data_IF_126904618436
#
_entry.id   IF_126904618436
#
_cell.length_a   1.000
_cell.length_b   1.000
_cell.length_c   1.000
_cell.angle_alpha   90.00
_cell.angle_beta   90.00
_cell.angle_gamma   90.00
#
_symmetry.space_group_name_H-M   'P 1'
#
loop_
_entity.id
_entity.type
_entity.pdbx_description
1 polymer ?
#
# COMPACT_ATOMS: atom_id res chain seq x y z
N UNK A 1 19.32 -62.54 -19.23
CA UNK A 1 18.49 -62.72 -19.90
C UNK A 1 17.33 -61.82 -19.38
N UNK A 2 17.18 -60.80 -20.15
CA UNK A 2 16.23 -60.73 -21.25
C UNK A 2 15.08 -61.34 -21.70
N UNK A 3 13.56 -60.61 -21.43
CA UNK A 3 13.17 -59.50 -22.37
C UNK A 3 11.88 -59.22 -22.54
N UNK A 4 11.02 -58.26 -22.28
CA UNK A 4 10.27 -57.26 -23.06
C UNK A 4 9.15 -58.03 -23.81
N UNK A 5 8.27 -57.06 -23.71
CA UNK A 5 7.19 -56.69 -24.74
C UNK A 5 6.80 -57.65 -25.39
N UNK A 6 5.37 -58.16 -26.31
CA UNK A 6 4.49 -56.59 -26.78
C UNK A 6 2.76 -57.11 -26.80
N UNK A 7 2.32 -55.79 -26.88
CA UNK A 7 0.70 -55.96 -27.12
C UNK A 7 0.18 -57.06 -28.20
N UNK A 8 -1.27 -56.97 -28.62
CA UNK A 8 -1.95 -56.82 -29.46
C UNK A 8 -3.48 -57.38 -28.89
N UNK A 9 -4.12 -56.25 -29.68
CA UNK A 9 -5.68 -56.08 -30.04
C UNK A 9 -6.86 -57.11 -29.79
N UNK A 10 -8.07 -56.91 -30.13
CA UNK A 10 -9.33 -57.62 -30.12
C UNK A 10 -10.64 -56.79 -30.06
N UNK A 11 -11.03 -56.23 -31.08
CA UNK A 11 -12.67 -55.54 -31.30
C UNK A 11 -13.40 -56.26 -31.73
N UNK A 12 -14.70 -56.35 -31.09
CA UNK A 12 -15.56 -56.46 -32.02
C UNK A 12 -17.32 -55.82 -31.49
N UNK A 13 -17.98 -55.15 -32.30
CA UNK A 13 -18.99 -54.35 -31.97
C UNK A 13 -20.54 -55.55 -32.12
N UNK A 14 -21.69 -55.05 -32.34
CA UNK A 14 -22.78 -55.14 -32.39
C UNK A 14 -23.83 -55.99 -30.82
N UNK A 15 -24.93 -55.71 -31.00
CA UNK A 15 -26.12 -54.94 -31.29
C UNK A 15 -27.40 -55.40 -30.95
N UNK A 16 -28.51 -54.73 -31.01
CA UNK A 16 -30.39 -55.05 -30.54
C UNK A 16 -30.89 -53.77 -29.70
N UNK A 17 -30.44 -52.77 -30.71
CA UNK A 17 -32.22 -52.62 -31.35
C UNK A 17 -33.30 -52.92 -30.78
N UNK A 18 -34.59 -52.10 -30.72
CA UNK A 18 -35.91 -52.33 -30.74
C UNK A 18 -36.84 -50.88 -31.02
N UNK A 19 -36.93 -50.42 -32.21
CA UNK A 19 -38.59 -49.79 -32.74
C UNK A 19 -38.99 -48.55 -32.47
N UNK A 20 -39.20 -47.86 -33.31
CA UNK A 20 -40.02 -46.81 -34.05
C UNK A 20 -40.87 -47.63 -34.97
N UNK A 21 -42.04 -46.79 -35.26
CA UNK A 21 -42.55 -45.06 -35.73
C UNK A 21 -44.30 -45.22 -35.61
N UNK A 22 -44.62 -44.06 -36.63
CA UNK A 22 -44.46 -43.40 -37.77
C UNK A 22 -44.78 -41.80 -37.59
N UNK A 23 -44.08 -40.97 -38.52
CA UNK A 23 -44.43 -40.12 -39.47
C UNK A 23 -45.87 -39.23 -39.07
N UNK A 24 -45.43 -37.69 -39.36
CA UNK A 24 -45.98 -36.93 -40.80
C UNK A 24 -45.75 -35.70 -40.49
N UNK A 25 -44.87 -34.83 -41.31
CA UNK A 25 -44.92 -33.26 -41.62
C UNK A 25 -46.58 -32.94 -42.90
N UNK A 26 -46.41 -31.65 -42.69
CA UNK A 26 -45.75 -30.68 -43.17
C UNK A 26 -46.16 -29.20 -43.14
N UNK A 27 -45.06 -28.47 -44.07
CA UNK A 27 -45.62 -26.90 -44.40
C UNK A 27 -45.04 -25.27 -43.58
N UNK A 28 -44.11 -24.95 -44.17
CA UNK A 28 -44.23 -23.72 -44.31
C UNK A 28 -45.03 -22.60 -45.39
N UNK A 29 -44.99 -21.86 -44.98
CA UNK A 29 -45.11 -20.21 -46.06
C UNK A 29 -43.90 -19.36 -45.91
N UNK A 30 -43.62 -18.77 -47.41
CA UNK A 30 -42.21 -17.99 -47.19
C UNK A 30 -43.20 -16.26 -46.87
N UNK A 31 -41.49 -15.64 -46.72
CA UNK A 31 -41.39 -14.44 -47.32
C UNK A 31 -42.13 -13.18 -47.24
N UNK A 32 -41.72 -12.04 -47.03
CA UNK A 32 -41.65 -10.85 -47.58
C UNK A 32 -40.67 -10.07 -46.65
N UNK A 33 -39.60 -9.50 -47.35
CA UNK A 33 -38.79 -8.03 -47.23
C UNK A 33 -39.53 -7.02 -47.69
N UNK A 34 -39.01 -5.87 -46.49
CA UNK A 34 -39.58 -4.40 -47.20
C UNK A 34 -38.57 -4.00 -46.13
N UNK A 35 -37.88 -3.15 -47.14
CA UNK A 35 -37.21 -2.16 -46.20
C UNK A 35 -37.56 -0.70 -45.61
N UNK A 36 -36.89 -0.09 -44.63
CA UNK A 36 -37.34 0.94 -44.47
C UNK A 36 -35.67 1.15 -43.58
N UNK A 37 -34.85 2.14 -44.13
CA UNK A 37 -33.62 3.22 -43.94
C UNK A 37 -34.75 4.15 -42.80
N UNK A 38 -33.91 4.31 -41.88
CA UNK A 38 -34.37 5.29 -40.73
C UNK A 38 -32.93 5.48 -40.25
N UNK A 39 -32.73 6.01 -39.81
CA UNK A 39 -31.22 6.57 -39.15
C UNK A 39 -31.11 6.29 -37.66
N UNK A 40 -30.63 5.12 -37.43
CA UNK A 40 -29.97 5.01 -36.30
C UNK A 40 -28.91 6.15 -35.86
N UNK A 41 -29.10 7.01 -35.65
CA UNK A 41 -27.72 7.90 -35.39
C UNK A 41 -27.49 7.91 -33.97
N UNK A 42 -25.92 7.28 -33.87
CA UNK A 42 -24.90 6.42 -33.35
C UNK A 42 -24.66 7.91 -32.42
N UNK A 43 -25.49 8.26 -31.71
CA UNK A 43 -25.36 9.27 -30.51
C UNK A 43 -24.10 8.48 -29.19
N UNK A 44 -23.19 8.48 -29.82
CA UNK A 44 -22.14 8.11 -29.19
C UNK A 44 -22.01 9.41 -27.96
N UNK A 45 -22.88 8.66 -27.08
CA UNK A 45 -22.74 10.04 -25.86
C UNK A 45 -21.16 10.50 -25.15
N UNK A 46 -21.04 11.86 -25.65
CA UNK A 46 -19.96 11.92 -25.23
C UNK A 46 -19.65 12.18 -23.50
N UNK A 47 -18.92 11.27 -23.02
CA UNK A 47 -18.72 11.25 -21.81
C UNK A 47 -18.68 12.55 -21.25
N UNK A 48 -19.94 12.65 -20.54
CA UNK A 48 -20.38 14.20 -19.27
C UNK A 48 -18.81 14.38 -19.30
N UNK A 49 -18.23 15.74 -19.49
CA UNK A 49 -16.71 16.14 -19.13
C UNK A 49 -17.31 16.71 -17.85
N UNK A 50 -17.08 15.69 -16.77
CA UNK A 50 -17.51 15.26 -15.48
C UNK A 50 -15.91 16.46 -15.08
N UNK A 51 -16.28 17.47 -14.71
CA UNK A 51 -15.04 18.57 -14.12
C UNK A 51 -14.88 18.69 -13.18
N UNK A 52 -13.61 18.05 -12.62
CA UNK A 52 -12.83 18.20 -11.19
C UNK A 52 -12.82 19.25 -10.63
N UNK A 53 -13.89 19.59 -9.55
CA UNK A 53 -13.96 20.74 -8.99
C UNK A 53 -12.85 20.66 -7.89
N UNK A 54 -12.30 21.45 -7.22
CA UNK A 54 -11.31 22.01 -6.55
C UNK A 54 -11.70 22.73 -4.96
N UNK A 55 -11.70 22.26 -4.02
CA UNK A 55 -12.32 23.00 -3.14
C UNK A 55 -11.34 24.18 -2.74
N UNK A 56 -11.92 25.28 -1.53
CA UNK A 56 -10.77 26.04 -1.38
C UNK A 56 -9.98 25.32 -0.46
N UNK A 57 -8.80 25.82 -0.14
CA UNK A 57 -7.01 25.31 0.19
C UNK A 57 -6.97 24.17 -0.72
N UNK A 58 -7.34 24.57 -1.98
CA UNK A 58 -6.68 23.16 -3.08
C UNK A 58 -6.83 21.73 -2.52
N UNK A 59 -7.95 21.49 -2.25
CA UNK A 59 -8.55 19.93 -2.25
C UNK A 59 -9.42 19.76 -3.38
N UNK A 60 -8.69 18.42 -3.65
CA UNK A 60 -9.16 17.65 -4.90
C UNK A 60 -9.57 16.49 -4.38
N UNK A 61 -11.01 16.56 -4.45
CA UNK A 61 -11.79 15.37 -3.73
C UNK A 61 -12.45 14.68 -4.55
N UNK A 62 -11.62 12.88 -4.49
CA UNK A 62 -12.09 12.41 -5.75
C UNK A 62 -12.61 10.68 -4.60
N UNK A 63 -12.63 11.17 -3.85
CA UNK A 63 -12.83 9.88 -2.81
C UNK A 63 -14.72 9.55 -3.18
N UNK A 64 -14.63 7.79 -3.14
CA UNK A 64 -15.84 7.09 -2.99
C UNK A 64 -16.48 6.99 -4.73
N UNK A 65 -15.86 7.48 -5.96
CA UNK A 65 -15.87 7.59 -7.21
C UNK A 65 -16.00 6.57 -8.05
N UNK A 66 -15.63 4.91 -6.80
CA UNK A 66 -15.76 4.07 -7.55
C UNK A 66 -14.74 3.86 -9.07
N UNK A 67 -13.70 4.56 -8.95
CA UNK A 67 -12.72 5.39 -10.26
C UNK A 67 -11.09 4.18 -9.64
N UNK A 68 -10.93 3.09 -10.65
CA UNK A 68 -9.79 2.71 -10.71
C UNK A 68 -8.51 3.53 -11.23
N UNK A 69 -8.44 4.24 -11.89
CA UNK A 69 -8.11 5.43 -12.47
C UNK A 69 -7.82 6.47 -12.35
N UNK A 70 -6.98 7.80 -12.40
CA UNK A 70 -7.09 8.70 -12.81
C UNK A 70 -6.43 9.48 -14.40
N UNK A 71 -7.37 10.43 -15.12
CA UNK A 71 -7.22 10.75 -15.99
C UNK A 71 -6.47 12.26 -16.55
N UNK A 72 -5.36 11.51 -17.52
CA UNK A 72 -4.08 12.52 -17.18
C UNK A 72 -4.41 13.62 -17.69
N UNK A 73 -5.15 14.40 -18.80
CA UNK A 73 -6.17 15.01 -19.28
C UNK A 73 -7.42 16.35 -18.08
N UNK A 74 -7.63 15.21 -17.11
CA UNK A 74 -8.27 16.21 -15.93
C UNK A 74 -7.48 16.22 -15.30
N UNK A 75 -6.14 15.45 -14.83
CA UNK A 75 -5.38 16.25 -13.56
C UNK A 75 -4.67 17.55 -14.22
N UNK A 76 -4.38 17.33 -15.75
CA UNK A 76 -3.67 18.40 -15.92
C UNK A 76 -4.46 19.56 -16.34
N UNK A 77 -5.76 19.96 -16.62
CA UNK A 77 -6.74 21.08 -16.73
C UNK A 77 -6.76 20.91 -15.21
N UNK A 78 -7.02 20.71 -14.48
CA UNK A 78 -6.84 20.87 -12.79
C UNK A 78 -5.36 21.91 -12.37
N UNK A 79 -4.69 21.18 -12.86
CA UNK A 79 -3.20 21.55 -12.37
C UNK A 79 -2.99 23.14 -13.07
N UNK A 80 -3.49 23.10 -14.09
CA UNK A 80 -3.58 24.47 -15.08
C UNK A 80 -4.34 25.90 -13.94
N UNK A 81 -5.23 24.93 -13.43
CA UNK A 81 -6.55 26.40 -13.15
C UNK A 81 -6.35 26.44 -11.25
N UNK A 82 -5.78 25.74 -10.89
CA UNK A 82 -5.68 25.35 -9.33
C UNK A 82 -4.27 24.92 -8.60
N UNK A 83 -4.16 25.67 -7.85
CA UNK A 83 -2.84 24.97 -6.77
C UNK A 83 -3.31 23.43 -5.73
N UNK A 84 -3.62 22.82 -6.73
CA UNK A 84 -3.99 21.23 -5.67
C UNK A 84 -2.90 21.12 -4.58
N UNK A 85 -3.25 21.32 -3.77
CA UNK A 85 -2.45 20.86 -2.38
C UNK A 85 -2.91 19.56 -1.35
N UNK A 86 -4.12 18.78 -1.76
CA UNK A 86 -4.40 18.11 -0.78
C UNK A 86 -5.48 17.07 -2.16
N UNK A 87 -4.99 15.66 -2.05
CA UNK A 87 -5.77 14.44 -3.35
C UNK A 87 -6.04 13.86 -2.40
N UNK A 88 -7.89 13.60 -2.26
CA UNK A 88 -7.98 12.20 -1.77
C UNK A 88 -9.07 11.34 -2.30
N UNK A 89 -8.28 10.28 -2.97
CA UNK A 89 -8.94 9.32 -3.54
C UNK A 89 -8.91 7.66 -2.85
N UNK A 90 -9.75 7.84 -1.23
CA UNK A 90 -9.39 6.94 -0.59
C UNK A 90 -11.02 6.34 -1.01
N UNK A 91 -11.38 5.14 -0.60
CA UNK A 91 -12.38 4.22 -0.81
C UNK A 91 -13.13 3.87 -2.86
N UNK A 92 -12.10 3.75 -3.29
CA UNK A 92 -11.70 3.74 -4.67
C UNK A 92 -11.64 2.28 -4.93
N UNK A 93 -11.30 1.94 -5.89
CA UNK A 93 -10.63 0.76 -6.81
C UNK A 93 -9.41 0.74 -7.47
N UNK A 94 -8.17 1.47 -6.45
CA UNK A 94 -6.89 1.67 -7.71
C UNK A 94 -6.42 0.55 -6.81
N UNK A 95 -5.71 -0.59 -8.04
CA UNK A 95 -4.48 -1.25 -7.89
C UNK A 95 -3.02 -0.94 -8.01
N UNK A 96 -2.97 -0.08 -8.58
CA UNK A 96 -1.38 0.69 -8.63
C UNK A 96 -2.03 2.82 -7.92
N UNK A 97 -1.04 2.73 -7.92
CA UNK A 97 -0.59 4.87 -7.17
C UNK A 97 -1.09 5.29 -9.05
N UNK A 98 -1.68 6.36 -9.57
CA UNK A 98 -1.93 6.85 -10.58
C UNK A 98 -0.48 7.74 -10.67
N UNK A 99 0.58 7.33 -11.49
CA UNK A 99 1.69 8.46 -12.46
C UNK A 99 0.54 9.62 -12.32
N UNK A 100 -0.07 10.09 -12.96
CA UNK A 100 -1.12 11.17 -13.02
C UNK A 100 -0.76 12.20 -11.89
N UNK A 101 -0.99 11.75 -10.77
CA UNK A 101 -0.68 12.53 -9.51
C UNK A 101 1.07 13.55 -9.77
N UNK A 102 1.82 12.98 -10.34
CA UNK A 102 2.82 13.81 -10.35
C UNK A 102 2.55 15.23 -11.12
N UNK A 103 2.07 15.56 -12.23
CA UNK A 103 1.11 17.22 -12.38
C UNK A 103 0.88 17.97 -11.01
N UNK A 104 0.65 17.06 -10.31
CA UNK A 104 0.28 18.11 -8.87
C UNK A 104 1.55 18.04 -8.07
N UNK A 105 2.72 17.48 -8.37
CA UNK A 105 4.26 17.28 -7.21
C UNK A 105 4.63 18.55 -6.64
N UNK A 106 4.42 19.78 -7.65
CA UNK A 106 5.13 20.60 -6.63
C UNK A 106 4.19 21.35 -5.86
N UNK A 107 3.17 20.98 -5.36
CA UNK A 107 1.93 21.78 -4.97
C UNK A 107 1.45 20.76 -3.76
N UNK A 108 1.99 19.24 -3.83
CA UNK A 108 1.19 18.55 -3.06
C UNK A 108 1.32 18.01 -1.98
N UNK A 109 0.70 18.56 -0.92
CA UNK A 109 1.51 18.03 0.26
C UNK A 109 0.49 16.82 1.37
N UNK A 110 -0.82 16.91 0.73
CA UNK A 110 -1.60 15.50 1.55
C UNK A 110 -1.98 14.70 0.37
N UNK A 111 -1.70 13.32 0.41
CA UNK A 111 -2.12 12.52 -0.14
C UNK A 111 -2.77 10.87 0.60
N UNK A 112 -4.13 11.00 0.12
CA UNK A 112 -4.87 9.67 0.59
C UNK A 112 -5.47 8.74 -0.26
N UNK A 113 -4.42 7.58 -0.13
CA UNK A 113 -5.30 6.43 -1.45
C UNK A 113 -5.78 5.19 -0.75
N UNK A 114 -6.34 5.49 1.36
CA UNK A 114 -6.89 4.55 1.67
C UNK A 114 -7.99 3.54 1.18
N UNK A 115 -8.41 2.54 2.08
CA UNK A 115 -9.55 1.87 1.54
C UNK A 115 -9.42 1.87 -0.01
N UNK A 116 -8.11 1.53 -0.65
CA UNK A 116 -7.91 0.93 -2.22
C UNK A 116 -7.45 -0.66 -2.30
N UNK A 117 -6.93 -0.77 -3.58
CA UNK A 117 -6.82 -2.17 -3.80
C UNK A 117 -5.26 -2.54 -3.76
N UNK A 118 -4.30 -1.55 -3.30
CA UNK A 118 -3.00 -1.52 -3.93
C UNK A 118 -2.41 -2.87 -3.11
N UNK A 119 -1.72 -3.93 -3.80
CA UNK A 119 -1.45 -5.09 -3.93
C UNK A 119 -0.26 -5.31 -4.48
N UNK A 120 0.80 -6.20 -4.24
CA UNK A 120 1.75 -7.00 -4.92
C UNK A 120 2.94 -5.86 -4.54
N UNK A 121 3.75 -6.31 -5.28
CA UNK A 121 5.18 -5.33 -5.66
C UNK A 121 4.42 -4.38 -7.16
N UNK A 122 3.57 -4.73 -8.08
CA UNK A 122 3.23 -3.47 -8.48
C UNK A 122 1.86 -2.16 -8.88
N UNK A 123 1.97 -1.92 -6.99
CA UNK A 123 1.12 -0.87 -6.45
C UNK A 123 2.11 0.55 -7.23
N UNK A 124 2.81 0.71 -7.15
CA UNK A 124 4.04 1.77 -8.03
C UNK A 124 5.14 1.47 -9.00
N UNK A 125 4.84 0.89 -10.10
CA UNK A 125 5.94 0.83 -11.26
C UNK A 125 6.73 1.37 -11.76
N UNK A 126 6.23 2.58 -11.17
CA UNK A 126 7.59 3.54 -12.38
C UNK A 126 7.75 4.56 -11.45
N UNK A 127 8.69 6.33 -11.91
CA UNK A 127 8.92 7.26 -10.78
C UNK A 127 7.89 8.14 -10.96
N UNK A 128 7.61 8.21 -9.61
CA UNK A 128 6.54 9.30 -9.16
C UNK A 128 7.10 10.46 -8.38
N UNK A 129 7.30 11.36 -8.71
CA UNK A 129 7.58 12.40 -8.18
C UNK A 129 6.64 13.45 -7.59
N UNK A 130 6.99 13.78 -6.16
CA UNK A 130 6.18 14.62 -5.49
C UNK A 130 6.77 14.99 -4.28
N UNK A 131 7.63 16.41 -4.77
CA UNK A 131 8.92 16.55 -3.92
C UNK A 131 8.08 17.83 -2.54
N UNK A 132 6.55 18.08 -2.78
CA UNK A 132 6.33 18.94 -1.71
C UNK A 132 5.36 17.84 -0.59
N UNK A 133 5.08 16.44 -1.25
CA UNK A 133 4.41 14.99 0.16
C UNK A 133 4.82 15.44 1.20
N UNK A 134 3.97 15.74 2.47
CA UNK A 134 4.47 15.75 4.04
C UNK A 134 3.63 14.52 4.40
N UNK A 135 2.56 14.18 3.91
CA UNK A 135 1.63 12.91 4.54
C UNK A 135 1.12 12.28 3.10
N UNK A 136 1.06 11.08 3.20
CA UNK A 136 0.95 9.70 2.67
C UNK A 136 -0.11 8.77 3.30
N UNK A 137 -0.91 8.77 3.04
CA UNK A 137 -2.21 7.75 3.46
C UNK A 137 -2.40 6.46 2.66
N UNK A 138 -1.95 4.98 2.76
CA UNK A 138 -2.16 3.91 2.55
C UNK A 138 -2.71 3.03 3.04
N UNK A 139 -3.44 3.72 4.19
CA UNK A 139 -4.30 2.77 5.20
C UNK A 139 -5.51 1.82 4.23
N UNK A 140 -6.10 0.65 4.78
CA UNK A 140 -6.52 -0.52 4.24
C UNK A 140 -6.30 -0.78 3.04
N UNK A 141 -5.16 -1.34 2.83
CA UNK A 141 -4.60 -1.52 1.18
C UNK A 141 -4.41 -3.14 1.34
N UNK A 142 -3.76 -3.57 0.34
CA UNK A 142 -3.65 -4.97 0.31
C UNK A 142 -1.59 -5.09 0.31
N UNK A 143 -1.17 -4.16 0.54
CA UNK A 143 0.50 -4.06 0.26
C UNK A 143 0.84 -5.05 1.50
N UNK A 144 1.81 -5.54 0.71
CA UNK A 144 2.39 -7.06 1.31
C UNK A 144 4.17 -6.27 1.57
N UNK A 145 4.69 -4.90 1.10
CA UNK A 145 6.15 -4.80 1.48
C UNK A 145 6.11 -3.33 0.94
N UNK A 146 7.05 -2.50 1.56
CA UNK A 146 7.52 -1.13 0.79
C UNK A 146 8.24 -0.74 -0.04
N UNK A 147 8.40 -2.00 -0.63
CA UNK A 147 9.76 -1.26 -1.54
C UNK A 147 9.62 -0.79 -2.81
N UNK A 148 8.61 -0.99 -3.18
CA UNK A 148 8.02 0.36 -4.30
C UNK A 148 8.10 1.58 -3.99
N UNK A 149 7.43 1.62 -2.87
CA UNK A 149 7.33 3.10 -2.45
C UNK A 149 8.80 3.48 -2.32
N UNK A 150 9.90 2.86 -1.77
CA UNK A 150 11.24 3.45 -1.34
C UNK A 150 11.93 3.14 -2.78
N UNK A 151 11.63 2.55 -3.85
CA UNK A 151 12.56 2.36 -5.47
C UNK A 151 11.86 3.55 -6.30
N UNK A 152 10.59 3.69 -6.13
CA UNK A 152 10.16 4.47 -7.14
C UNK A 152 9.37 5.69 -6.58
N UNK A 153 9.23 6.40 -5.33
CA UNK A 153 8.19 7.88 -4.83
C UNK A 153 9.54 8.58 -4.01
N UNK A 154 8.97 9.66 -4.92
CA UNK A 154 10.25 10.59 -4.95
C UNK A 154 10.00 11.65 -4.00
N UNK A 155 9.83 11.26 -2.71
CA UNK A 155 9.19 12.24 -1.62
C UNK A 155 9.69 12.42 -0.12
N UNK A 156 10.93 13.55 -0.43
CA UNK A 156 12.47 14.07 -0.03
C UNK A 156 11.31 14.89 1.30
N UNK A 157 10.67 15.28 1.47
CA UNK A 157 9.95 16.50 2.24
C UNK A 157 8.53 15.60 3.06
N UNK A 158 8.33 14.28 2.65
CA UNK A 158 7.48 13.12 3.31
C UNK A 158 8.09 13.06 4.91
N UNK A 159 6.97 13.31 6.02
CA UNK A 159 7.13 13.45 7.43
C UNK A 159 6.31 12.50 7.74
N UNK A 160 5.19 12.26 7.34
CA UNK A 160 4.10 11.05 7.85
C UNK A 160 4.00 10.28 6.81
N UNK A 161 3.67 8.44 7.04
CA UNK A 161 3.65 7.44 6.05
C UNK A 161 2.65 6.87 7.20
N UNK A 162 1.72 6.64 6.55
CA UNK A 162 0.30 5.37 7.14
C UNK A 162 0.61 4.43 5.85
N UNK A 163 0.48 3.58 6.75
CA UNK A 163 0.36 2.03 5.47
C UNK A 163 -0.46 0.88 7.05
N UNK A 164 -1.10 1.57 7.77
CA UNK A 164 -1.66 0.66 9.09
C UNK A 164 -2.87 0.00 7.72
N UNK A 165 -3.19 -1.44 8.71
CA UNK A 165 -4.41 -2.34 7.93
C UNK A 165 -4.08 -3.00 6.60
N UNK A 166 -2.59 -3.47 6.65
CA UNK A 166 -2.03 -3.84 5.17
C UNK A 166 -1.77 -5.32 6.01
N UNK A 167 -1.20 -6.08 4.77
CA UNK A 167 -0.26 -7.33 4.78
C UNK A 167 1.17 -7.09 4.77
N UNK A 168 1.72 -6.19 5.73
CA UNK A 168 3.21 -5.60 5.54
C UNK A 168 3.87 -6.86 6.68
N UNK A 169 4.78 -7.27 5.99
CA UNK A 169 5.56 -8.59 6.71
C UNK A 169 6.65 -8.25 7.52
N UNK A 170 7.49 -6.92 6.82
CA UNK A 170 8.64 -6.41 7.59
C UNK A 170 8.80 -4.88 7.16
N UNK A 171 9.26 -3.79 7.47
CA UNK A 171 9.49 -2.80 7.48
C UNK A 171 11.43 -2.94 6.70
N UNK A 172 11.19 -2.49 6.00
CA UNK A 172 12.52 -2.44 5.07
C UNK A 172 13.70 -1.41 5.59
N UNK A 173 15.29 -2.17 5.56
CA UNK A 173 16.06 -1.23 5.99
C UNK A 173 16.66 0.31 4.90
N UNK A 174 16.42 1.19 5.26
CA UNK A 174 16.54 2.50 3.83
C UNK A 174 15.11 3.33 4.14
N UNK A 175 14.89 3.15 5.10
CA UNK A 175 13.62 3.63 4.73
C UNK A 175 13.86 5.86 5.15
N UNK A 176 14.55 5.28 5.90
CA UNK A 176 15.01 7.35 6.25
C UNK A 176 16.15 7.70 5.34
N UNK A 177 16.39 7.15 4.14
CA UNK A 177 17.23 6.86 2.93
C UNK A 177 16.67 7.41 1.90
N UNK A 178 15.60 6.55 1.56
CA UNK A 178 14.20 7.17 0.73
C UNK A 178 13.29 8.46 1.20
N UNK A 179 13.48 8.28 2.22
CA UNK A 179 12.70 9.23 2.86
C UNK A 179 12.91 10.09 4.39
N UNK A 180 14.19 11.19 3.81
CA UNK A 180 14.87 11.61 4.45
C UNK A 180 14.39 12.24 5.68
N UNK A 181 12.74 13.47 5.42
CA UNK A 181 12.34 14.05 6.73
C UNK A 181 10.94 13.20 7.47
N UNK A 182 11.25 11.68 6.72
CA UNK A 182 10.21 11.12 7.79
C UNK A 182 10.11 11.16 9.10
N UNK A 183 9.53 11.26 9.99
CA UNK A 183 9.49 11.42 11.25
C UNK A 183 8.53 10.12 12.17
N UNK A 184 6.91 9.98 11.10
CA UNK A 184 6.14 9.30 12.08
C UNK A 184 5.93 7.87 10.96
N UNK A 185 6.05 6.97 10.90
CA UNK A 185 5.70 6.08 10.73
C UNK A 185 3.76 5.16 11.48
N UNK A 186 3.05 5.21 10.66
CA UNK A 186 1.87 4.60 11.21
C UNK A 186 1.50 2.58 10.41
N UNK A 187 2.23 1.91 11.15
CA UNK A 187 2.25 0.27 10.96
C UNK A 187 1.11 -0.46 11.65
N UNK A 188 0.56 -0.27 12.50
CA UNK A 188 -0.78 -1.20 13.11
C UNK A 188 -1.36 -1.73 12.01
N UNK A 189 -1.97 -3.05 12.68
CA UNK A 189 -2.58 -4.04 12.23
C UNK A 189 -2.15 -4.22 10.93
N UNK A 190 -0.72 -4.77 10.56
CA UNK A 190 -0.01 -5.50 9.69
C UNK A 190 0.22 -6.94 10.12
N UNK A 191 1.26 -7.68 9.21
CA UNK A 191 1.85 -8.93 9.57
C UNK A 191 3.29 -8.78 10.00
N UNK A 192 3.74 -7.59 10.36
CA UNK A 192 5.32 -7.86 10.71
C UNK A 192 5.74 -8.28 12.14
N UNK A 193 6.80 -9.53 11.36
CA UNK A 193 7.29 -10.60 12.37
C UNK A 193 8.24 -9.89 13.13
N UNK A 194 9.12 -8.84 12.80
CA UNK A 194 10.21 -8.34 13.68
C UNK A 194 9.84 -6.65 13.28
N UNK A 195 10.64 -6.11 14.59
CA UNK A 195 11.27 -4.77 14.66
C UNK A 195 12.29 -4.58 14.64
N UNK A 196 13.33 -4.16 13.28
CA UNK A 196 14.83 -4.20 13.26
C UNK A 196 14.91 -2.44 13.89
N UNK A 197 16.22 -2.08 14.49
CA UNK A 197 16.65 -0.81 15.01
C UNK A 197 16.72 -0.08 13.80
N UNK A 198 17.61 -0.75 12.76
CA UNK A 198 18.28 0.12 11.43
C UNK A 198 16.82 0.78 10.61
N UNK A 199 15.74 0.01 10.73
CA UNK A 199 14.49 0.46 10.24
C UNK A 199 13.51 1.27 10.82
N UNK A 200 13.58 1.48 11.43
CA UNK A 200 13.06 2.93 12.19
C UNK A 200 14.02 3.72 12.65
N UNK A 201 15.19 3.64 12.78
CA UNK A 201 16.53 4.58 12.95
C UNK A 201 16.14 6.61 12.03
N UNK A 202 16.34 7.20 13.43
CA UNK A 202 15.49 8.60 12.95
C UNK A 202 14.32 8.93 12.82
N UNK A 203 13.42 8.15 13.15
CA UNK A 203 11.95 7.88 13.14
C UNK A 203 11.46 8.83 14.96
N UNK A 204 10.49 9.22 14.61
CA UNK A 204 10.05 10.25 16.31
C UNK A 204 8.93 9.19 16.79
N UNK A 205 7.87 8.72 15.91
CA UNK A 205 6.46 8.04 15.77
C UNK A 205 6.60 7.26 15.62
N UNK A 206 6.76 5.65 16.10
CA UNK A 206 6.68 4.29 15.24
C UNK A 206 5.12 4.01 15.88
N UNK A 207 4.08 3.75 15.53
CA UNK A 207 3.43 2.70 15.91
C UNK A 207 3.12 1.31 14.91
N UNK A 208 3.86 -0.06 15.53
CA UNK A 208 3.42 -1.03 15.05
C UNK A 208 2.65 -2.16 16.05
N UNK A 209 1.58 -1.56 16.66
CA UNK A 209 0.91 -2.20 17.38
C UNK A 209 -0.28 -3.47 16.22
N UNK A 210 -0.63 -3.87 16.99
CA UNK A 210 -1.04 -5.16 16.30
C UNK A 210 -0.44 -5.67 15.27
N UNK A 211 0.58 -6.36 15.17
CA UNK A 211 1.66 -7.26 14.63
C UNK A 211 1.78 -8.16 15.00
N UNK A 212 2.45 -9.50 14.00
CA UNK A 212 3.12 -10.31 14.63
C UNK A 212 4.48 -10.52 15.39
N UNK A 213 4.57 -9.85 15.54
CA UNK A 213 5.93 -9.50 16.40
C UNK A 213 6.29 -10.33 18.00
N UNK A 214 6.96 -11.05 17.47
CA UNK A 214 7.98 -12.65 18.30
C UNK A 214 8.18 -11.73 19.67
N UNK A 215 9.46 -11.08 19.22
CA UNK A 215 10.40 -10.45 20.29
C UNK A 215 10.97 -8.87 20.08
N UNK A 216 10.53 -7.71 20.58
CA UNK A 216 11.54 -6.77 21.03
C UNK A 216 12.97 -7.08 20.64
N UNK A 217 13.54 -5.94 19.73
CA UNK A 217 14.90 -5.83 19.55
C UNK A 217 15.85 -5.20 20.86
N UNK A 218 16.34 -5.17 21.83
CA UNK A 218 16.84 -4.63 22.83
C UNK A 218 17.56 -3.50 22.15
N UNK A 219 17.71 -3.02 20.63
CA UNK A 219 18.53 -2.11 20.46
C UNK A 219 17.85 -0.75 19.68
N UNK A 220 16.53 -1.25 19.64
CA UNK A 220 15.33 0.19 20.07
C UNK A 220 15.53 0.63 21.45
N UNK A 221 16.11 0.18 22.44
CA UNK A 221 16.42 1.16 23.25
C UNK A 221 17.03 2.37 23.12
N UNK A 222 17.87 1.78 22.56
CA UNK A 222 18.84 2.93 21.93
C UNK A 222 18.50 4.09 21.04
N UNK A 223 17.13 3.82 19.97
CA UNK A 223 16.97 5.08 19.35
C UNK A 223 16.04 6.01 20.68
N UNK A 224 16.42 5.88 21.71
CA UNK A 224 15.66 6.97 22.54
C UNK A 224 16.38 7.93 22.51
N UNK A 225 16.49 9.14 23.61
CA UNK A 225 17.29 10.20 23.82
C UNK A 225 16.97 11.87 23.48
N UNK A 226 17.27 12.83 23.19
CA UNK A 226 17.31 14.20 22.51
C UNK A 226 16.84 13.62 21.24
N UNK A 227 15.94 14.57 20.91
CA UNK A 227 15.30 14.16 19.01
C UNK A 227 15.33 12.71 18.49
N UNK A 228 15.31 11.99 19.60
CA UNK A 228 15.14 10.36 19.17
C UNK A 228 13.61 9.94 19.01
N UNK A 229 13.51 8.22 19.33
CA UNK A 229 12.15 8.09 19.52
C UNK A 229 11.39 8.41 20.47
N UNK A 230 10.03 9.43 20.29
CA UNK A 230 9.16 9.67 21.11
C UNK A 230 7.98 9.05 21.75
N UNK A 231 7.98 7.99 20.26
CA UNK A 231 6.66 6.99 20.29
C UNK A 231 6.64 5.82 20.00
N UNK A 232 6.87 4.80 20.37
CA UNK A 232 6.85 3.66 20.38
C UNK A 232 5.27 2.80 20.87
N UNK A 233 4.64 1.88 20.02
CA UNK A 233 3.55 1.48 20.24
C UNK A 233 3.76 -0.02 19.66
N UNK A 234 3.92 -0.87 20.42
CA UNK A 234 4.01 -2.44 19.97
C UNK A 234 2.93 -3.08 21.10
N UNK A 235 2.17 -2.79 21.50
CA UNK A 235 0.80 -3.35 21.80
C UNK A 235 0.26 -4.44 21.10
N UNK A 236 -0.79 -5.56 21.07
CA UNK A 236 -1.20 -6.60 20.66
C UNK A 236 -0.04 -7.51 19.84
N UNK A 237 1.07 -7.65 20.02
CA UNK A 237 2.09 -8.26 19.43
C UNK A 237 2.17 -9.47 19.96
N UNK A 238 2.75 -10.37 19.56
CA UNK A 238 3.20 -11.70 19.83
C UNK A 238 4.32 -11.93 21.28
N UNK A 239 5.15 -11.53 21.36
CA UNK A 239 5.87 -11.04 22.62
C UNK A 239 5.07 -11.44 23.86
N UNK A 240 5.57 -12.00 24.74
CA UNK A 240 5.18 -11.87 26.04
C UNK A 240 5.86 -10.89 27.39
N UNK A 241 7.24 -10.51 26.99
CA UNK A 241 8.42 -9.99 27.52
C UNK A 241 8.56 -8.84 26.58
N UNK A 242 8.91 -7.55 26.76
CA UNK A 242 8.01 -6.89 27.91
C UNK A 242 6.68 -7.25 28.14
N UNK A 243 6.29 -7.03 29.53
CA UNK A 243 4.95 -7.10 29.82
C UNK A 243 4.15 -6.27 29.54
N UNK A 244 2.94 -5.94 29.74
CA UNK A 244 2.18 -5.42 29.26
C UNK A 244 2.10 -3.76 30.28
N UNK A 245 2.15 -4.02 31.74
CA UNK A 245 1.94 -2.77 32.59
C UNK A 245 3.40 -1.77 32.17
N UNK A 246 4.68 -3.01 31.24
CA UNK A 246 5.78 -1.87 30.91
C UNK A 246 5.50 -1.18 29.88
N UNK A 247 4.35 -1.11 28.69
CA UNK A 247 4.15 -0.60 27.55
C UNK A 247 3.43 0.22 27.93
N UNK A 248 2.03 0.15 28.84
CA UNK A 248 1.04 1.39 29.17
C UNK A 248 2.06 2.26 30.49
N UNK A 249 3.34 1.71 31.02
CA UNK A 249 3.60 3.30 31.57
C UNK A 249 4.33 4.19 30.30
N UNK A 250 4.15 3.68 29.20
CA UNK A 250 4.33 4.67 28.32
C UNK A 250 6.10 4.45 27.21
N UNK A 251 6.46 5.14 26.07
CA UNK A 251 7.53 4.72 25.18
C UNK A 251 8.94 4.62 25.90
N UNK A 252 9.03 5.86 27.09
CA UNK A 252 10.13 5.60 27.22
C UNK A 252 10.70 4.79 28.76
N UNK A 253 9.55 4.08 29.45
CA UNK A 253 9.44 3.02 30.28
C UNK A 253 9.94 1.68 29.35
N UNK A 254 9.39 2.02 27.85
CA UNK A 254 9.47 0.47 27.02
C UNK A 254 10.73 0.49 26.53
N UNK A 255 11.56 1.74 25.83
CA UNK A 255 13.14 2.12 25.63
C UNK A 255 14.00 1.80 26.82
N UNK A 256 13.68 2.30 28.09
CA UNK A 256 14.36 2.04 29.33
C UNK A 256 14.76 0.29 29.39
N UNK A 257 13.77 -0.14 29.46
CA UNK A 257 13.17 -1.69 29.69
C UNK A 257 14.35 -2.72 28.60
N UNK A 258 14.76 -1.91 27.59
CA UNK A 258 14.93 -2.49 26.02
C UNK A 258 16.32 -2.12 26.35
N UNK A 259 17.44 -0.93 26.94
CA UNK A 259 18.26 -0.61 26.69
C UNK A 259 18.98 -1.40 28.28
N UNK A 260 18.18 -1.88 29.48
CA UNK A 260 18.80 -2.88 30.25
C UNK A 260 19.35 -3.97 29.83
N UNK A 261 18.33 -4.53 28.20
CA UNK A 261 19.06 -5.92 27.54
C UNK A 261 19.86 -5.82 26.40
N UNK A 262 20.80 -4.74 26.08
CA UNK A 262 21.56 -4.35 25.09
C UNK A 262 22.89 -4.35 25.93
N UNK A 263 23.39 -5.37 25.19
CA UNK A 263 25.01 -5.66 25.49
C UNK A 263 26.14 -4.40 26.16
N UNK A 264 27.29 -4.81 27.48
CA UNK A 264 27.40 -3.57 27.87
C UNK A 264 28.30 -2.63 26.98
N UNK A 265 28.77 -3.27 26.21
CA UNK A 265 29.82 -2.20 25.47
C UNK A 265 28.49 -1.67 24.58
N UNK A 266 27.95 -2.31 23.81
CA UNK A 266 26.87 -1.20 22.79
C UNK A 266 26.23 0.09 23.56
N UNK A 267 25.98 -0.37 25.35
CA UNK A 267 25.52 0.85 26.28
C UNK A 267 26.69 1.53 26.47
N UNK A 268 27.65 1.10 26.23
CA UNK A 268 28.83 2.58 26.79
C UNK A 268 29.40 3.68 25.59
N UNK A 269 28.60 2.69 24.54
CA UNK A 269 29.26 3.66 23.13
C UNK A 269 27.83 4.54 23.03
N UNK A 270 26.41 3.95 23.52
CA UNK A 270 25.70 4.86 23.65
C UNK A 270 25.71 6.06 24.62
N UNK A 271 25.83 5.52 25.70
CA UNK A 271 26.51 6.60 26.52
C UNK A 271 27.37 7.75 26.31
N UNK A 272 28.39 7.34 25.65
CA UNK A 272 29.37 8.19 24.94
C UNK A 272 28.72 9.34 24.40
N UNK A 273 28.24 9.38 23.40
CA UNK A 273 27.59 9.57 21.95
C UNK A 273 26.40 10.30 22.68
N UNK A 274 25.57 10.15 23.83
CA UNK A 274 24.92 10.93 24.18
C UNK A 274 25.16 12.15 25.55
N UNK A 275 26.49 11.78 26.04
CA UNK A 275 26.77 13.02 27.06
C UNK A 275 27.97 14.04 25.58
N UNK A 276 28.28 13.43 25.19
CA UNK A 276 28.95 15.00 24.09
C UNK A 276 28.24 15.73 23.60
N UNK A 277 26.84 14.86 23.21
CA UNK A 277 25.93 16.09 22.86
C UNK A 277 25.14 16.96 23.89
N UNK A 278 25.12 16.79 25.59
CA UNK A 278 24.70 17.40 26.50
C UNK A 278 25.73 18.67 26.74
N UNK A 279 27.20 18.54 26.53
CA UNK A 279 28.05 19.09 26.73
C UNK A 279 27.96 20.43 25.56
N UNK A 280 27.74 20.02 24.49
CA UNK A 280 27.36 20.86 23.29
C UNK A 280 26.30 22.20 23.24
N UNK A 281 25.38 22.21 24.10
CA UNK A 281 24.30 23.13 24.32
C UNK A 281 24.76 24.12 25.43
N UNK A 282 25.84 24.29 25.91
CA UNK A 282 26.31 25.08 26.68
C UNK A 282 27.50 26.10 26.53
N UNK A 283 26.89 26.99 25.60
CA UNK A 283 27.87 27.92 25.10
C UNK A 283 26.69 29.12 24.33
#
# INVERSE_FOLDING_TARGET
MVVENVDADGRSDADDDFATPPTSAPQSPARSTSSTAGDAQSRAGTPTSQVWTVKPGGLLDRARTASSAMSDAMCSEVAARHQVRQVQLHHNLFTCMPNSLGVFGATLGFLSLSHNQLAGDCFLASELALPALREINLASNLMTNLEPLMRFLRAPALDKMDVSMNRIRSIPQGLKQAFPQLTVLLASNNHLTDLESESIRGLKTVDASSNEIAQLNPRIGLLGGQGGLQRLEVTGNRFKVPRWDILERGTEATLRWLRGRVPADEMAAWREGNAEESEDEVD
#
